data_IF_659844403964
#
_entry.id   IF_659844403964
#
_cell.length_a   1.000
_cell.length_b   1.000
_cell.length_c   1.000
_cell.angle_alpha   90.00
_cell.angle_beta   90.00
_cell.angle_gamma   90.00
#
_symmetry.space_group_name_H-M   'P 1'
#
loop_
_entity.id
_entity.type
_entity.pdbx_description
1 polymer ?
#
# COMPACT_ATOMS: atom_id res chain seq x y z
N UNK A 1 -10.43 -12.95 -68.85
CA UNK A 1 -8.88 -11.88 -68.27
C UNK A 1 -9.25 -10.91 -67.24
N UNK A 2 -10.54 -11.42 -66.64
CA UNK A 2 -11.84 -10.69 -65.92
C UNK A 2 -12.00 -11.11 -64.28
N UNK A 3 -11.94 -11.85 -64.44
CA UNK A 3 -12.84 -13.04 -63.18
C UNK A 3 -11.80 -13.70 -62.16
N UNK A 4 -9.95 -13.41 -62.80
CA UNK A 4 -9.29 -13.52 -61.43
C UNK A 4 -8.82 -12.30 -60.46
N UNK A 5 -9.09 -11.28 -60.71
CA UNK A 5 -9.20 -10.07 -59.89
C UNK A 5 -9.92 -10.04 -58.86
N UNK A 6 -11.10 -10.46 -59.29
CA UNK A 6 -12.36 -10.66 -58.51
C UNK A 6 -12.16 -11.46 -56.98
N UNK A 7 -11.41 -12.85 -57.76
CA UNK A 7 -11.58 -13.54 -56.24
C UNK A 7 -10.30 -13.41 -55.72
N UNK A 8 -9.23 -12.65 -55.86
CA UNK A 8 -7.85 -12.06 -55.24
C UNK A 8 -8.79 -10.76 -53.63
N UNK A 9 -9.26 -9.67 -54.34
CA UNK A 9 -9.78 -8.92 -53.65
C UNK A 9 -10.65 -9.89 -52.58
N UNK A 10 -11.95 -10.23 -52.68
CA UNK A 10 -12.06 -11.43 -51.60
C UNK A 10 -11.03 -12.48 -50.38
N UNK A 11 -10.62 -13.18 -51.12
CA UNK A 11 -9.58 -13.66 -50.29
C UNK A 11 -8.75 -12.85 -49.44
N UNK A 12 -7.84 -11.37 -49.97
CA UNK A 12 -7.50 -10.41 -49.01
C UNK A 12 -8.56 -9.89 -48.06
N UNK A 13 -9.91 -9.66 -48.08
CA UNK A 13 -10.83 -9.16 -46.98
C UNK A 13 -11.26 -10.69 -46.45
N UNK A 14 -11.23 -11.94 -46.27
CA UNK A 14 -11.10 -12.92 -45.47
C UNK A 14 -9.92 -13.26 -44.34
N UNK A 15 -8.74 -12.62 -44.74
CA UNK A 15 -7.85 -12.66 -44.03
C UNK A 15 -7.65 -10.94 -43.09
N UNK A 16 -7.82 -10.51 -42.86
CA UNK A 16 -8.20 -9.57 -41.67
C UNK A 16 -8.78 -9.62 -40.62
N UNK A 17 -9.09 -10.39 -40.41
CA UNK A 17 -10.56 -10.74 -39.40
C UNK A 17 -10.03 -11.53 -38.33
N UNK A 18 -9.17 -11.42 -37.81
CA UNK A 18 -9.21 -12.12 -35.73
C UNK A 18 -7.73 -11.14 -35.38
N UNK A 19 -8.04 -9.94 -35.26
CA UNK A 19 -7.29 -9.28 -34.42
C UNK A 19 -7.93 -9.28 -33.35
N UNK A 20 -7.40 -10.61 -32.22
CA UNK A 20 -8.37 -11.06 -30.59
C UNK A 20 -7.68 -9.83 -29.95
N UNK A 21 -8.60 -8.98 -29.97
CA UNK A 21 -8.16 -8.01 -28.92
C UNK A 21 -7.78 -8.71 -26.86
N UNK A 22 -6.75 -8.11 -27.08
CA UNK A 22 -6.52 -9.10 -25.48
C UNK A 22 -7.56 -8.19 -24.74
N UNK A 23 -8.22 -9.14 -23.75
CA UNK A 23 -9.12 -7.91 -23.00
C UNK A 23 -8.05 -7.09 -21.82
N UNK A 24 -8.87 -6.27 -21.44
CA UNK A 24 -8.25 -5.44 -20.30
C UNK A 24 -8.28 -6.40 -19.37
N UNK A 25 -7.38 -6.61 -18.38
CA UNK A 25 -7.08 -6.96 -16.97
C UNK A 25 -8.62 -6.40 -16.28
N UNK A 26 -9.03 -7.34 -15.53
CA UNK A 26 -10.19 -7.25 -14.60
C UNK A 26 -9.70 -7.56 -13.32
N UNK A 27 -9.72 -6.64 -12.18
CA UNK A 27 -9.57 -6.31 -11.04
C UNK A 27 -10.45 -7.00 -9.82
N UNK A 28 -11.45 -7.06 -10.09
CA UNK A 28 -12.60 -7.12 -9.27
C UNK A 28 -12.79 -8.51 -8.42
N UNK A 29 -12.25 -9.42 -9.10
CA UNK A 29 -11.86 -10.77 -8.53
C UNK A 29 -10.85 -10.67 -7.35
N UNK A 30 -9.93 -10.46 -7.72
CA UNK A 30 -8.63 -9.94 -6.98
C UNK A 30 -9.15 -9.27 -5.62
N UNK A 31 -9.43 -8.22 -5.97
CA UNK A 31 -10.20 -7.47 -4.96
C UNK A 31 -11.46 -7.70 -4.09
N UNK A 32 -12.28 -8.36 -4.65
CA UNK A 32 -12.75 -9.32 -3.77
C UNK A 32 -12.64 -10.04 -2.74
N UNK A 33 -11.95 -11.02 -3.04
CA UNK A 33 -11.58 -11.98 -2.52
C UNK A 33 -10.13 -11.45 -1.11
N UNK A 34 -9.62 -10.51 -1.57
CA UNK A 34 -8.33 -9.86 -1.10
C UNK A 34 -8.69 -8.59 0.10
N UNK A 35 -9.80 -7.89 -0.17
CA UNK A 35 -10.05 -6.95 0.57
C UNK A 35 -10.68 -7.57 1.94
N UNK A 36 -11.08 -8.58 2.24
CA UNK A 36 -11.14 -8.87 3.53
C UNK A 36 -10.21 -8.99 4.49
N UNK A 37 -9.19 -9.13 3.79
CA UNK A 37 -7.77 -9.35 4.99
C UNK A 37 -6.76 -7.80 4.98
N UNK A 38 -7.33 -6.97 4.07
CA UNK A 38 -6.81 -6.04 4.28
C UNK A 38 -7.78 -4.83 5.06
N UNK A 39 -6.78 -4.36 6.13
CA UNK A 39 -7.47 -3.59 7.34
C UNK A 39 -6.91 -1.97 7.56
N UNK A 40 -7.38 -1.50 8.18
CA UNK A 40 -7.37 -0.08 8.96
C UNK A 40 -6.31 -0.17 9.69
N UNK A 41 -5.42 0.70 9.95
CA UNK A 41 -4.87 1.29 11.47
C UNK A 41 -4.88 2.40 11.85
N UNK A 42 -4.82 2.63 12.93
CA UNK A 42 -5.25 4.00 13.65
C UNK A 42 -4.16 3.78 14.25
N UNK A 43 -3.36 4.56 14.86
CA UNK A 43 -2.18 4.72 15.81
C UNK A 43 -2.31 6.44 16.72
N UNK A 44 -2.34 6.26 17.73
CA UNK A 44 -2.58 7.04 18.69
C UNK A 44 -0.97 7.52 19.26
N UNK A 45 -0.63 8.65 19.10
CA UNK A 45 0.51 9.58 19.88
C UNK A 45 0.39 10.70 20.54
N UNK A 46 0.39 10.22 22.24
CA UNK A 46 0.38 11.64 22.92
C UNK A 46 1.66 12.28 23.15
N UNK A 47 1.65 13.26 22.42
CA UNK A 47 2.57 14.55 22.59
C UNK A 47 2.78 15.34 23.70
N UNK A 48 3.54 14.80 24.72
CA UNK A 48 3.33 15.89 25.81
C UNK A 48 4.91 16.76 25.39
N UNK A 49 4.67 18.13 25.67
CA UNK A 49 4.99 19.67 25.22
C UNK A 49 6.37 20.05 26.34
N UNK A 50 7.26 18.57 26.09
CA UNK A 50 8.62 19.29 26.75
C UNK A 50 9.66 19.32 25.52
N UNK A 51 9.83 18.68 24.21
CA UNK A 51 10.86 19.50 23.48
C UNK A 51 10.62 19.13 21.83
N UNK A 52 9.97 20.06 21.43
CA UNK A 52 9.41 20.49 20.03
C UNK A 52 10.64 20.86 19.34
N UNK A 53 11.61 19.97 19.09
CA UNK A 53 12.56 20.12 17.70
C UNK A 53 12.64 18.78 17.11
N UNK A 54 12.20 19.02 16.16
CA UNK A 54 12.57 18.25 15.08
C UNK A 54 11.77 16.72 15.10
N UNK A 55 10.51 16.23 15.48
CA UNK A 55 10.26 15.05 15.23
C UNK A 55 9.92 14.78 13.65
N UNK A 56 10.74 14.93 12.87
CA UNK A 56 10.95 14.67 11.30
C UNK A 56 11.47 12.91 11.40
N UNK A 57 11.10 12.22 10.23
CA UNK A 57 10.90 10.15 10.47
C UNK A 57 12.18 10.72 9.63
N UNK A 58 13.61 11.22 9.63
CA UNK A 58 14.76 11.48 9.41
C UNK A 58 15.16 11.41 8.09
N UNK A 59 14.52 11.20 6.98
CA UNK A 59 14.80 11.63 5.92
C UNK A 59 14.15 13.18 5.10
N UNK A 60 14.28 14.00 4.99
CA UNK A 60 13.79 14.99 4.33
C UNK A 60 12.35 15.00 3.26
N UNK A 61 12.72 14.21 2.96
CA UNK A 61 12.17 13.86 1.60
C UNK A 61 10.43 12.91 2.13
N UNK A 62 10.63 11.89 3.34
CA UNK A 62 9.38 11.66 3.40
C UNK A 62 8.64 12.26 4.21
N UNK A 63 9.25 13.47 4.90
CA UNK A 63 8.92 14.67 5.73
C UNK A 63 8.42 15.67 4.87
N UNK A 64 8.56 15.95 3.77
CA UNK A 64 8.18 16.42 2.80
C UNK A 64 6.88 16.42 1.95
N UNK A 65 7.17 14.61 1.48
CA UNK A 65 5.47 13.90 1.79
C UNK A 65 4.82 13.93 2.78
N UNK A 66 4.93 14.02 3.66
CA UNK A 66 3.97 13.79 4.75
C UNK A 66 3.34 15.19 4.99
N UNK A 67 4.07 16.23 4.84
CA UNK A 67 3.50 17.81 5.31
C UNK A 67 2.80 17.92 3.71
N UNK A 68 3.18 17.56 2.94
CA UNK A 68 2.27 17.86 1.36
C UNK A 68 0.64 16.82 1.51
N UNK A 69 0.94 15.75 2.22
CA UNK A 69 -0.14 15.35 1.93
C UNK A 69 -0.98 15.08 3.15
N UNK A 70 -0.56 15.12 4.44
CA UNK A 70 -1.15 15.63 5.91
C UNK A 70 -1.13 16.55 6.17
N UNK A 71 -1.06 17.67 5.57
CA UNK A 71 -0.57 19.01 6.06
C UNK A 71 0.48 19.42 7.82
N UNK A 72 0.91 20.77 7.63
CA UNK A 72 1.68 21.03 8.56
C UNK A 72 0.78 20.88 9.93
N UNK A 73 1.38 20.52 10.47
CA UNK A 73 1.43 20.49 12.09
C UNK A 73 1.39 21.92 12.53
N UNK A 74 -0.03 22.64 12.46
CA UNK A 74 -0.26 24.20 13.32
C UNK A 74 0.46 24.48 14.41
N UNK A 75 1.12 25.68 14.35
CA UNK A 75 1.65 26.46 15.69
C UNK A 75 0.67 25.82 16.65
N UNK A 76 1.24 24.84 17.15
CA UNK A 76 0.45 24.79 18.80
C UNK A 76 0.32 26.03 19.34
N UNK A 77 -0.91 26.66 19.92
CA UNK A 77 -0.65 27.43 20.89
C UNK A 77 -0.07 27.09 22.68
N UNK A 78 0.72 27.54 22.77
CA UNK A 78 1.57 27.47 24.30
C UNK A 78 0.91 26.71 25.49
N UNK A 79 -0.12 27.31 25.29
CA UNK A 79 -0.95 26.73 26.45
C UNK A 79 -2.19 25.45 26.32
N UNK A 80 -2.08 24.91 25.15
CA UNK A 80 -2.36 23.40 25.29
C UNK A 80 -1.78 22.51 25.65
N UNK A 81 -1.96 21.91 26.67
CA UNK A 81 -1.36 20.82 27.28
C UNK A 81 -1.69 19.50 26.28
N UNK A 82 -0.64 18.24 25.82
CA UNK A 82 -0.77 17.21 25.23
C UNK A 82 -2.18 17.22 24.75
N UNK A 83 -2.08 16.95 22.77
CA UNK A 83 -3.60 16.77 22.34
C UNK A 83 -2.38 15.29 21.70
N UNK A 84 -3.50 14.43 21.13
CA UNK A 84 -3.26 13.19 21.32
C UNK A 84 -3.01 13.50 19.37
N UNK A 85 -2.08 12.83 18.90
CA UNK A 85 -1.87 13.47 17.48
C UNK A 85 -2.67 11.51 16.84
N UNK A 86 -3.29 11.93 15.78
CA UNK A 86 -3.88 10.54 15.04
C UNK A 86 -2.98 10.52 13.82
N UNK A 87 -2.62 8.80 13.35
CA UNK A 87 -2.30 8.68 12.43
C UNK A 87 -3.31 7.10 11.61
N UNK A 88 -3.08 7.51 10.56
CA UNK A 88 -4.15 6.52 9.79
C UNK A 88 -2.83 5.62 8.76
N UNK A 89 -3.63 4.57 8.14
CA UNK A 89 -2.35 3.79 7.19
C UNK A 89 -3.37 2.38 7.14
N UNK A 90 -2.42 1.24 6.32
CA UNK A 90 -3.13 0.06 6.36
C UNK A 90 -2.67 -0.86 7.01
N UNK A 91 -3.36 -2.33 6.75
CA UNK A 91 -2.47 -3.36 6.78
C UNK A 91 -3.30 -4.40 6.34
N UNK A 92 -2.00 -5.69 6.42
CA UNK A 92 -3.16 -6.68 6.07
C UNK A 92 -2.53 -7.80 7.05
N UNK A 93 -3.53 -8.88 6.82
CA UNK A 93 -3.58 -10.45 7.62
C UNK A 93 -2.68 -11.18 7.15
N UNK A 94 -1.83 -11.99 7.84
CA UNK A 94 -0.90 -12.70 7.11
C UNK A 94 -1.08 -14.50 7.81
N UNK A 95 -1.84 -14.50 9.00
CA UNK A 95 -2.04 -15.45 9.76
C UNK A 95 -3.41 -15.27 10.02
N UNK A 96 -4.19 -16.92 10.49
CA UNK A 96 -5.20 -16.61 10.97
C UNK A 96 -5.40 -16.63 12.52
N UNK A 97 -4.21 -16.73 13.31
CA UNK A 97 -4.71 -16.49 14.75
C UNK A 97 -4.16 -14.68 14.82
N UNK A 98 -4.24 -14.09 14.20
CA UNK A 98 -3.94 -12.28 14.57
C UNK A 98 -2.63 -11.77 13.97
N UNK A 99 -1.61 -12.37 13.34
CA UNK A 99 -0.48 -11.49 12.92
C UNK A 99 -0.68 -10.82 11.29
N UNK A 100 -0.04 -9.26 11.10
CA UNK A 100 -0.88 -8.49 10.14
C UNK A 100 0.68 -7.97 9.89
N UNK A 101 1.52 -7.31 8.73
CA UNK A 101 2.37 -6.50 8.21
C UNK A 101 1.49 -4.93 8.01
N UNK A 102 2.13 -3.81 8.06
CA UNK A 102 2.33 -2.91 7.90
C UNK A 102 3.20 -1.83 7.70
N UNK A 103 3.33 -0.42 7.00
CA UNK A 103 4.68 0.17 7.35
C UNK A 103 5.08 0.50 8.92
N UNK A 104 6.23 0.88 9.22
CA UNK A 104 6.98 1.35 10.56
C UNK A 104 6.52 2.52 10.78
N UNK A 105 6.44 3.49 9.68
CA UNK A 105 6.41 4.32 9.87
C UNK A 105 4.54 4.97 9.95
N UNK A 106 3.78 3.82 10.18
CA UNK A 106 2.38 4.05 10.34
C UNK A 106 2.20 3.76 12.06
N UNK A 107 3.16 3.16 12.59
CA UNK A 107 3.16 2.17 13.67
C UNK A 107 3.87 2.89 14.69
N UNK A 108 5.26 3.78 14.50
CA UNK A 108 6.18 4.29 15.31
C UNK A 108 5.92 5.24 16.17
N UNK A 109 6.43 4.85 17.62
CA UNK A 109 6.17 5.76 18.74
C UNK A 109 4.71 5.85 19.11
N UNK A 110 3.69 4.93 18.33
CA UNK A 110 2.09 5.05 19.17
C UNK A 110 2.32 4.41 20.31
N UNK A 111 1.43 4.85 21.22
CA UNK A 111 1.05 4.91 22.59
C UNK A 111 -0.04 3.79 22.49
N UNK A 112 -1.10 4.19 21.25
CA UNK A 112 -2.09 2.85 20.83
C UNK A 112 -2.10 3.09 19.83
N UNK A 113 -2.49 1.15 19.43
CA UNK A 113 -2.80 0.98 17.93
C UNK A 113 -4.03 0.18 17.45
N UNK A 114 -4.63 0.79 17.11
CA UNK A 114 -6.16 -0.38 16.55
C UNK A 114 -6.57 -0.30 15.05
N UNK A 115 -6.93 -1.81 15.23
CA UNK A 115 -7.46 -2.39 13.81
C UNK A 115 -8.33 -2.85 13.74
N UNK A 116 -8.57 -1.75 12.31
CA UNK A 116 -10.01 -1.95 12.06
C UNK A 116 -10.32 -3.26 10.61
N UNK A 117 -11.23 -4.12 11.44
CA UNK A 117 -11.72 -4.76 10.28
C UNK A 117 -12.52 -4.33 8.95
N UNK A 118 -12.49 -4.94 7.89
CA UNK A 118 -13.56 -4.78 6.87
C UNK A 118 -15.09 -4.63 7.41
N UNK A 119 -15.41 -5.91 8.06
CA UNK A 119 -16.51 -5.99 9.05
C UNK A 119 -16.68 -5.48 9.82
N UNK A 120 -15.82 -4.47 10.26
CA UNK A 120 -15.94 -3.42 11.12
C UNK A 120 -15.88 -3.71 12.44
N UNK A 121 -15.39 -5.28 12.85
CA UNK A 121 -14.57 -5.30 13.86
C UNK A 121 -13.18 -4.25 14.18
N UNK A 122 -13.15 -4.40 15.53
CA UNK A 122 -12.08 -3.64 16.05
C UNK A 122 -11.20 -4.44 17.10
N UNK A 123 -9.99 -4.35 17.10
CA UNK A 123 -9.25 -4.94 18.04
C UNK A 123 -7.57 -4.06 18.22
N UNK A 124 -7.18 -3.91 19.60
CA UNK A 124 -5.78 -3.11 19.91
C UNK A 124 -5.21 -4.38 19.61
N UNK A 125 -3.70 -3.91 18.87
CA UNK A 125 -2.85 -4.53 18.45
C UNK A 125 -1.33 -4.01 19.10
N UNK A 126 -0.76 -4.90 18.86
CA UNK A 126 0.33 -4.57 19.65
C UNK A 126 2.12 -5.29 18.78
N UNK A 127 2.88 -4.49 18.81
CA UNK A 127 3.80 -4.38 18.04
C UNK A 127 4.91 -5.68 18.30
N UNK A 128 4.92 -6.78 17.28
CA UNK A 128 6.02 -7.36 17.91
C UNK A 128 7.52 -7.23 17.19
N UNK A 129 7.11 -7.11 16.22
CA UNK A 129 8.82 -6.63 15.65
C UNK A 129 8.64 -5.18 14.63
N UNK A 130 9.36 -4.24 14.61
CA UNK A 130 9.63 -3.40 13.43
C UNK A 130 10.93 -3.21 12.75
N UNK A 131 11.19 -2.82 11.56
CA UNK A 131 12.40 -2.34 11.01
C UNK A 131 12.06 -1.42 10.51
N UNK A 132 13.07 -0.23 10.99
CA UNK A 132 12.67 0.94 10.65
C UNK A 132 13.52 1.90 8.72
N UNK A 133 14.28 0.29 8.77
CA UNK A 133 15.06 0.68 7.68
C UNK A 133 14.73 0.14 6.45
N UNK A 134 14.31 -1.04 6.86
CA UNK A 134 12.79 -1.27 5.46
C UNK A 134 11.35 -0.36 5.48
N UNK A 135 10.94 0.15 6.67
CA UNK A 135 9.94 0.30 6.96
C UNK A 135 8.66 -0.62 6.71
N UNK A 136 9.24 -1.69 7.91
CA UNK A 136 8.26 -2.89 7.82
C UNK A 136 7.68 -3.24 9.30
N UNK A 137 6.58 -3.35 9.79
CA UNK A 137 6.17 -3.86 11.00
C UNK A 137 5.14 -4.93 11.13
N UNK A 138 5.57 -6.06 12.08
CA UNK A 138 4.40 -6.88 12.24
C UNK A 138 3.99 -6.18 13.45
N UNK A 139 2.45 -6.39 13.18
CA UNK A 139 1.54 -6.72 14.58
C UNK A 139 0.78 -8.03 14.74
N UNK A 140 0.18 -7.77 16.22
CA UNK A 140 -0.28 -9.23 16.51
C UNK A 140 -1.73 -8.36 17.17
N UNK A 141 -3.00 -9.49 17.00
CA UNK A 141 -4.09 -8.96 17.56
C UNK A 141 -4.67 -9.82 17.80
N UNK A 142 -5.94 -10.11 18.90
CA UNK A 142 -6.31 -10.88 19.94
C UNK A 142 -7.27 -11.62 18.82
N UNK A 143 -7.44 -12.10 17.76
CA UNK A 143 -8.56 -12.36 17.20
C UNK A 143 -8.03 -13.88 16.13
N UNK A 144 -8.98 -14.60 15.83
CA UNK A 144 -8.72 -15.98 15.31
C UNK A 144 -10.08 -15.95 14.26
N UNK A 145 -9.98 -17.07 13.00
CA UNK A 145 -10.27 -17.24 11.89
C UNK A 145 -10.24 -16.44 10.63
N UNK A 146 -9.51 -15.40 10.85
CA UNK A 146 -9.23 -14.43 10.00
C UNK A 146 -9.06 -14.71 8.39
N UNK A 147 -9.25 -13.79 7.18
CA UNK A 147 -8.67 -13.76 6.19
C UNK A 147 -7.29 -13.53 6.30
N UNK A 148 -6.33 -14.00 4.96
CA UNK A 148 -5.11 -14.02 5.08
C UNK A 148 -4.37 -13.59 3.58
N UNK A 149 -3.89 -13.62 3.21
CA UNK A 149 -3.29 -13.01 2.12
C UNK A 149 -1.73 -13.85 2.20
N UNK A 150 -1.56 -14.57 0.73
CA UNK A 150 -0.08 -15.11 0.85
C UNK A 150 0.42 -14.12 0.40
N UNK A 151 1.84 -14.36 0.64
CA UNK A 151 2.76 -13.08 0.66
C UNK A 151 3.62 -13.74 -0.94
N UNK A 152 4.03 -13.25 -1.85
CA UNK A 152 4.60 -13.43 -3.26
C UNK A 152 5.79 -13.23 -2.55
N UNK A 153 6.69 -13.32 -4.43
CA UNK A 153 7.73 -13.15 -4.82
C UNK A 153 8.25 -12.33 -5.50
N UNK A 154 9.19 -10.74 -5.09
CA UNK A 154 9.38 -9.69 -5.71
C UNK A 154 10.09 -9.92 -6.94
N UNK A 155 10.78 -11.21 -6.31
CA UNK A 155 12.18 -11.59 -7.49
C UNK A 155 11.41 -11.86 -8.75
N UNK A 156 10.10 -12.70 -8.95
CA UNK A 156 9.68 -12.92 -10.02
C UNK A 156 8.86 -12.08 -10.80
N UNK A 157 8.45 -10.84 -10.27
CA UNK A 157 8.12 -9.68 -11.21
C UNK A 157 8.69 -9.31 -12.23
N UNK A 158 8.05 -8.94 -13.32
CA UNK A 158 8.88 -8.39 -14.19
C UNK A 158 8.21 -6.91 -14.67
N UNK A 159 9.17 -5.96 -15.41
CA UNK A 159 8.56 -4.86 -15.19
C UNK A 159 7.81 -4.62 -16.65
N UNK A 160 6.86 -4.01 -16.41
CA UNK A 160 5.79 -4.15 -17.40
C UNK A 160 4.50 -4.72 -16.93
N UNK A 161 4.48 -5.49 -15.78
CA UNK A 161 3.48 -6.71 -15.58
C UNK A 161 2.63 -5.58 -14.46
N UNK A 162 1.10 -5.99 -14.73
CA UNK A 162 0.05 -5.40 -14.18
C UNK A 162 0.37 -5.50 -12.45
N UNK A 163 0.15 -4.68 -11.39
CA UNK A 163 0.40 -4.83 -9.99
C UNK A 163 -1.17 -3.72 -9.29
N UNK A 164 -1.90 -4.11 -8.58
CA UNK A 164 -2.80 -3.47 -7.93
C UNK A 164 -2.39 -3.64 -6.57
N UNK A 165 -2.52 -2.17 -5.98
CA UNK A 165 -2.46 -1.40 -4.57
C UNK A 165 -3.96 -1.41 -4.08
N UNK A 166 -4.24 -2.05 -3.17
CA UNK A 166 -5.29 -2.40 -1.88
C UNK A 166 -4.90 -1.25 -0.81
N UNK A 167 -5.66 -0.53 -0.14
CA UNK A 167 -5.69 0.11 1.26
C UNK A 167 -7.09 0.38 1.82
N UNK A 168 -6.96 0.65 3.05
CA UNK A 168 -8.14 0.92 3.69
C UNK A 168 -8.19 2.34 4.13
N UNK A 169 -8.24 3.41 3.52
CA UNK A 169 -8.12 4.55 4.06
C UNK A 169 -9.82 4.98 5.01
N UNK A 170 -9.88 5.89 5.83
CA UNK A 170 -10.49 6.61 6.31
C UNK A 170 -11.59 5.65 7.01
N UNK A 171 -11.63 4.01 7.40
CA UNK A 171 -12.13 3.09 8.09
C UNK A 171 -13.35 2.74 7.25
N UNK A 172 -13.79 2.92 6.23
CA UNK A 172 -14.85 2.71 5.81
C UNK A 172 -15.33 1.92 4.38
N UNK A 173 -14.34 1.85 3.89
CA UNK A 173 -14.05 1.06 2.21
C UNK A 173 -12.91 0.96 2.06
N UNK A 174 -12.25 -0.32 1.35
CA UNK A 174 -10.72 -0.18 0.78
C UNK A 174 -11.02 1.06 -0.73
N UNK A 175 -9.76 1.19 -0.99
CA UNK A 175 -9.65 1.88 -2.11
C UNK A 175 -8.37 0.80 -3.11
N UNK A 176 -9.12 0.57 -4.30
CA UNK A 176 -8.02 -0.26 -5.01
C UNK A 176 -7.46 0.38 -6.05
N UNK A 177 -6.45 0.48 -6.25
CA UNK A 177 -5.28 1.43 -7.41
C UNK A 177 -4.91 0.68 -8.27
N UNK A 178 -4.48 0.64 -9.60
CA UNK A 178 -3.96 -0.29 -10.54
C UNK A 178 -2.62 0.83 -10.99
N UNK A 179 -1.53 -0.20 -12.02
CA UNK A 179 -0.93 0.35 -12.46
C UNK A 179 0.30 -0.53 -13.10
N UNK A 180 1.75 -0.27 -13.78
CA UNK A 180 2.89 -1.53 -13.73
C UNK A 180 3.67 -1.66 -12.76
N UNK A 181 4.40 -2.27 -12.91
CA UNK A 181 5.88 -2.55 -12.23
C UNK A 181 6.84 -1.65 -13.62
N UNK A 182 7.33 -0.45 -13.19
CA UNK A 182 7.76 0.81 -13.86
C UNK A 182 9.77 0.21 -14.00
N UNK A 183 9.83 -0.33 -12.37
CA UNK A 183 11.01 -0.45 -12.03
C UNK A 183 11.81 -1.22 -11.17
N UNK A 184 12.75 -2.35 -10.95
CA UNK A 184 13.02 -2.73 -9.79
C UNK A 184 14.54 -2.96 -9.53
N UNK A 185 14.54 -2.92 -7.97
CA UNK A 185 15.98 -3.11 -7.58
C UNK A 185 16.25 -1.21 -7.06
N UNK A 186 15.23 -0.80 -7.59
CA UNK A 186 15.58 0.91 -7.02
C UNK A 186 16.44 1.17 -5.53
N UNK A 187 17.00 1.43 -5.37
CA UNK A 187 17.92 2.14 -4.00
C UNK A 187 17.02 3.44 -4.14
N UNK A 188 16.73 4.27 -3.16
CA UNK A 188 17.17 5.70 -2.63
C UNK A 188 17.86 6.09 -2.15
N UNK A 189 18.73 6.82 -2.22
CA UNK A 189 19.98 7.19 -1.26
C UNK A 189 19.52 8.34 -0.39
N UNK A 190 19.55 7.10 0.64
CA UNK A 190 18.94 7.82 1.83
C UNK A 190 20.19 8.38 3.02
N UNK A 191 20.44 9.50 3.06
CA UNK A 191 21.63 10.03 3.70
C UNK A 191 22.43 9.39 4.26
N UNK A 192 23.67 9.25 5.24
CA UNK A 192 24.72 8.34 5.86
C UNK A 192 24.91 7.20 5.44
N UNK A 193 23.44 6.19 5.69
CA UNK A 193 23.34 5.18 6.06
C UNK A 193 23.02 4.30 4.61
N UNK A 194 23.98 3.71 3.75
CA UNK A 194 24.01 2.91 2.69
C UNK A 194 22.79 1.53 2.72
N UNK A 195 22.13 1.11 3.16
CA UNK A 195 20.93 0.42 3.18
C UNK A 195 20.48 -0.03 2.02
N UNK A 196 21.39 -0.68 1.50
CA UNK A 196 20.21 -1.26 0.09
C UNK A 196 18.95 -1.95 0.32
N UNK A 197 17.82 -1.40 0.21
CA UNK A 197 16.57 -1.63 0.14
C UNK A 197 15.95 -1.67 -1.48
N UNK A 198 16.36 -2.86 -1.96
CA UNK A 198 15.46 -2.96 -3.28
C UNK A 198 14.27 -2.68 -3.62
N UNK A 199 13.70 -1.11 -4.02
CA UNK A 199 12.38 -1.05 -4.02
C UNK A 199 11.84 -1.43 -5.58
N UNK A 200 10.52 -2.06 -5.62
CA UNK A 200 9.69 -1.89 -6.66
C UNK A 200 9.56 -0.34 -6.69
N UNK A 201 9.21 0.28 -8.02
CA UNK A 201 9.04 1.45 -8.56
C UNK A 201 7.70 1.06 -9.31
N UNK A 202 6.73 2.08 -9.26
CA UNK A 202 5.14 1.30 -9.83
C UNK A 202 4.59 2.66 -10.22
N UNK A 203 3.65 3.02 -11.05
CA UNK A 203 2.96 4.20 -11.12
C UNK A 203 1.57 4.02 -10.75
N UNK A 204 1.42 3.06 -9.81
CA UNK A 204 0.08 3.07 -9.08
C UNK A 204 -0.14 4.19 -8.47
N UNK A 205 -1.61 4.69 -8.49
CA UNK A 205 -2.00 6.05 -7.22
C UNK A 205 -2.09 5.30 -5.83
N UNK A 206 -0.84 6.58 -5.62
CA UNK A 206 -0.91 6.20 -3.43
C UNK A 206 -1.18 7.31 -2.84
N UNK A 207 -2.57 7.20 -1.92
CA UNK A 207 -3.01 8.37 -1.74
C UNK A 207 -2.89 8.22 -0.05
N UNK A 208 -3.30 9.37 0.94
CA UNK A 208 -3.25 9.08 2.14
C UNK A 208 -3.99 7.86 2.75
N UNK A 209 -3.52 7.09 3.23
CA UNK A 209 -3.94 6.18 3.99
C UNK A 209 -3.78 4.62 3.23
N UNK A 210 -2.93 4.56 2.36
CA UNK A 210 -2.72 3.21 1.39
C UNK A 210 -1.45 2.79 1.89
N UNK A 211 -0.50 3.44 2.90
CA UNK A 211 0.56 3.07 3.54
C UNK A 211 0.68 1.96 4.08
N UNK A 212 1.33 1.11 4.04
CA UNK A 212 1.38 -0.12 4.66
C UNK A 212 0.03 -1.48 3.76
N UNK A 213 -0.73 -1.15 2.90
CA UNK A 213 -1.43 -1.93 2.34
C UNK A 213 -0.30 -2.78 1.56
N UNK A 214 -0.85 -3.68 1.16
CA UNK A 214 -0.41 -4.97 -0.07
C UNK A 214 -0.04 -4.18 -1.29
N UNK A 215 0.49 -4.69 -2.29
CA UNK A 215 0.61 -4.76 -3.37
C UNK A 215 0.48 -5.97 -4.19
N UNK A 216 -0.52 -6.09 -5.25
CA UNK A 216 -1.06 -7.60 -6.12
C UNK A 216 -0.03 -7.63 -7.36
N UNK A 217 0.11 -8.98 -7.49
CA UNK A 217 0.42 -8.83 -8.81
C UNK A 217 -0.81 -9.91 -9.34
N UNK A 218 -0.90 -10.11 -10.95
CA UNK A 218 -2.03 -11.04 -11.56
C UNK A 218 -1.71 -12.58 -11.59
#
# INVERSE_FOLDING_TARGET
>A
MFEYKRFLFVAIFALSGFVQSKDLPNFTELAEESSPAVVNITSTKTVSNRNSFGGGFGDPRYDEFFERFFGQPRPSDPRQNSRPVVSTGSGFIISKDGFLLTNNHVVEGADEITISLGDRREFKAEVIGADARSDVALLKIDAKNLPTLRIGSSKELKVGEWVVAIGSPFQLRFSVTSGIVSAKGRSIPNGSDSTYVPFLQTDVAINPGNSGGPLFNL
#
